data_IF_888517541206
#
_entry.id   IF_888517541206
#
_cell.length_a   1.000
_cell.length_b   1.000
_cell.length_c   1.000
_cell.angle_alpha   90.00
_cell.angle_beta   90.00
_cell.angle_gamma   90.00
#
_symmetry.space_group_name_H-M   'P 1'
#
loop_
_entity.id
_entity.type
_entity.pdbx_description
1 polymer ?
#
# COMPACT_ATOMS: atom_id res chain seq x y z
N UNK A 1 -18.47 6.11 1.39
CA UNK A 1 -17.82 5.04 -0.06
C UNK A 1 -17.03 4.81 0.50
N UNK A 2 -16.99 4.04 1.64
CA UNK A 2 -15.57 3.58 2.37
C UNK A 2 -15.47 1.89 2.53
N UNK A 3 -16.72 1.08 2.46
CA UNK A 3 -17.37 -0.47 2.54
C UNK A 3 -16.49 -1.34 1.66
N UNK A 4 -15.98 -0.92 0.42
CA UNK A 4 -15.08 -1.78 -0.03
C UNK A 4 -13.88 -1.43 -0.82
N UNK A 5 -12.94 -1.16 0.21
CA UNK A 5 -11.24 -1.10 0.28
C UNK A 5 -10.67 -2.36 0.59
N UNK A 6 -11.30 -3.22 1.86
CA UNK A 6 -11.00 -4.63 2.12
C UNK A 6 -10.73 -5.70 1.68
N UNK A 7 -10.78 -5.27 0.04
CA UNK A 7 -10.98 -6.34 -0.81
C UNK A 7 -9.41 -6.74 -1.30
N UNK A 8 -8.48 -6.66 -0.81
CA UNK A 8 -7.17 -6.83 -0.81
C UNK A 8 -6.34 -7.80 -0.21
N UNK A 9 -7.22 -8.91 0.53
CA UNK A 9 -6.89 -10.01 1.29
C UNK A 9 -6.82 -11.47 0.01
N UNK A 10 -7.62 -10.95 -0.81
CA UNK A 10 -8.34 -12.34 -1.83
C UNK A 10 -7.25 -12.39 -2.87
N UNK A 11 -6.11 -13.77 -2.71
CA UNK A 11 -5.36 -14.22 -3.90
C UNK A 11 -4.17 -13.53 -3.98
N UNK A 12 -3.09 -13.18 -2.98
CA UNK A 12 -2.17 -13.18 -2.87
C UNK A 12 -1.45 -14.75 -3.89
N UNK A 13 -1.05 -15.32 -4.89
CA UNK A 13 -0.62 -16.70 -5.36
C UNK A 13 0.09 -16.89 -3.87
N UNK A 14 -0.48 -17.90 -3.13
CA UNK A 14 -0.12 -18.84 -2.35
C UNK A 14 1.87 -18.91 -2.17
N UNK A 15 2.54 -17.95 -2.19
CA UNK A 15 4.13 -18.31 -2.21
C UNK A 15 3.91 -19.02 -0.62
N UNK A 16 3.28 -19.90 -0.55
CA UNK A 16 4.17 -21.01 0.29
C UNK A 16 5.07 -21.48 -0.31
N UNK A 17 6.38 -21.10 0.57
CA UNK A 17 7.99 -21.44 0.46
C UNK A 17 8.11 -22.37 -0.08
N UNK A 18 7.26 -23.58 -0.44
CA UNK A 18 7.47 -24.94 -0.93
C UNK A 18 7.49 -24.88 -2.85
N UNK A 19 7.47 -23.87 -3.31
CA UNK A 19 7.85 -23.75 -4.92
C UNK A 19 9.12 -23.25 -5.11
N UNK A 20 9.81 -22.77 -3.97
CA UNK A 20 11.42 -22.07 -4.32
C UNK A 20 11.83 -23.65 -5.22
N UNK A 21 12.00 -23.36 -6.42
CA UNK A 21 12.59 -24.29 -7.48
C UNK A 21 13.81 -24.12 -7.09
N UNK A 22 14.46 -24.78 -6.44
CA UNK A 22 16.19 -24.65 -6.39
C UNK A 22 16.67 -24.91 -8.08
N UNK A 23 16.77 -23.85 -8.76
CA UNK A 23 17.32 -23.85 -10.39
C UNK A 23 18.71 -23.42 -9.73
N UNK A 24 19.21 -24.77 -9.23
CA UNK A 24 20.62 -25.17 -9.46
C UNK A 24 21.28 -25.16 -10.98
N UNK A 25 21.60 -23.64 -11.03
CA UNK A 25 22.71 -23.40 -12.09
C UNK A 25 23.63 -24.37 -12.86
N UNK A 26 23.30 -25.20 -13.40
CA UNK A 26 24.84 -25.08 -14.61
C UNK A 26 23.96 -25.55 -16.02
N UNK A 27 24.76 -25.10 -17.33
CA UNK A 27 24.73 -25.39 -18.54
C UNK A 27 23.25 -23.79 -19.16
N UNK A 28 23.97 -24.14 -20.50
CA UNK A 28 22.70 -22.92 -21.38
C UNK A 28 21.83 -24.25 -22.05
N UNK A 29 20.17 -24.07 -21.18
CA UNK A 29 19.42 -24.86 -22.14
C UNK A 29 18.26 -23.74 -22.31
N UNK A 30 18.56 -23.46 -24.36
CA UNK A 30 17.57 -22.64 -24.79
C UNK A 30 15.89 -22.93 -24.81
N UNK A 31 15.49 -23.88 -24.03
CA UNK A 31 13.95 -24.21 -23.96
C UNK A 31 12.58 -23.30 -23.69
N UNK A 32 11.63 -23.06 -24.14
CA UNK A 32 10.80 -22.70 -23.71
C UNK A 32 10.58 -22.50 -22.50
N UNK A 33 10.42 -23.82 -21.41
CA UNK A 33 10.32 -24.27 -20.10
C UNK A 33 10.96 -23.40 -19.29
N UNK A 34 12.75 -23.54 -19.50
CA UNK A 34 13.61 -22.99 -18.03
C UNK A 34 13.52 -21.16 -18.24
N UNK A 35 12.93 -20.57 -19.96
CA UNK A 35 12.80 -19.48 -19.71
C UNK A 35 12.13 -18.80 -19.23
N UNK A 36 10.60 -19.83 -19.32
CA UNK A 36 9.66 -19.07 -18.58
C UNK A 36 9.40 -19.52 -17.08
N UNK A 37 9.95 -20.17 -16.35
CA UNK A 37 10.37 -20.45 -15.17
C UNK A 37 11.01 -19.16 -14.43
N UNK A 38 12.56 -18.84 -15.02
CA UNK A 38 13.25 -17.64 -14.67
C UNK A 38 12.99 -16.58 -15.04
N UNK A 39 11.75 -16.62 -15.48
CA UNK A 39 11.07 -15.13 -15.48
C UNK A 39 10.23 -15.16 -14.67
N UNK A 40 9.20 -15.86 -14.30
CA UNK A 40 8.56 -16.15 -13.37
C UNK A 40 8.93 -15.78 -12.02
N UNK A 41 10.06 -16.92 -11.79
CA UNK A 41 11.48 -16.39 -10.29
C UNK A 41 11.15 -14.89 -10.54
N UNK A 42 11.95 -14.38 -11.16
CA UNK A 42 12.04 -12.74 -11.45
C UNK A 42 11.29 -12.06 -10.83
N UNK A 43 10.00 -12.01 -11.63
CA UNK A 43 8.99 -11.13 -12.08
C UNK A 43 8.27 -11.16 -10.03
N UNK A 44 7.90 -12.99 -9.41
CA UNK A 44 8.09 -13.02 -8.05
C UNK A 44 8.58 -12.20 -7.66
N UNK A 45 10.20 -12.28 -7.53
CA UNK A 45 10.93 -11.71 -6.80
C UNK A 45 10.47 -9.91 -6.30
N UNK A 46 10.82 -9.79 -7.88
CA UNK A 46 10.08 -8.29 -7.34
C UNK A 46 8.69 -7.70 -6.76
N UNK A 47 7.78 -8.62 -7.54
CA UNK A 47 6.22 -8.66 -6.69
C UNK A 47 6.47 -8.65 -5.04
N UNK A 48 7.07 -9.65 -4.84
CA UNK A 48 7.62 -9.67 -3.11
C UNK A 48 8.02 -8.22 -2.79
N UNK A 49 9.27 -7.65 -3.17
CA UNK A 49 10.19 -6.31 -2.83
C UNK A 49 8.96 -5.43 -2.69
N UNK A 50 7.91 -5.11 -4.08
CA UNK A 50 7.35 -4.39 -3.71
C UNK A 50 6.11 -4.34 -2.94
N UNK A 51 5.91 -5.55 -2.75
CA UNK A 51 4.64 -5.96 -1.82
C UNK A 51 4.70 -5.31 -0.25
N UNK A 52 6.55 -5.78 -0.03
CA UNK A 52 7.29 -5.56 1.45
C UNK A 52 6.43 -4.06 1.62
N UNK A 53 7.25 -3.05 0.30
CA UNK A 53 7.29 -1.66 1.12
C UNK A 53 5.75 -1.40 1.03
N UNK A 54 4.73 -2.41 0.16
CA UNK A 54 3.14 -1.68 0.53
C UNK A 54 2.56 -2.02 1.73
N UNK A 55 3.39 -3.31 2.52
CA UNK A 55 2.54 -3.92 3.88
C UNK A 55 3.16 -2.45 4.53
N UNK A 56 4.54 -2.54 4.43
CA UNK A 56 5.42 -1.41 5.53
C UNK A 56 4.04 -0.34 5.25
N UNK A 57 3.92 0.67 4.09
CA UNK A 57 3.64 1.78 3.90
C UNK A 57 2.14 1.59 4.35
N UNK A 58 1.50 0.33 3.90
CA UNK A 58 0.20 0.29 4.49
C UNK A 58 -0.41 0.58 6.31
N UNK A 59 1.03 0.02 7.15
CA UNK A 59 0.92 0.42 8.16
C UNK A 59 1.20 1.49 8.76
N UNK A 60 1.68 2.42 8.08
CA UNK A 60 2.35 4.02 8.09
C UNK A 60 1.43 4.59 7.89
N UNK A 61 0.47 4.31 6.81
CA UNK A 61 -0.63 5.58 6.80
C UNK A 61 -1.54 5.06 7.92
N UNK A 62 -1.94 3.81 7.89
CA UNK A 62 -2.95 3.56 9.66
C UNK A 62 -2.66 4.37 10.86
N UNK A 63 -1.48 4.24 10.67
CA UNK A 63 -0.73 4.76 11.87
C UNK A 63 -1.05 6.40 12.13
N UNK A 64 -0.81 6.88 10.77
CA UNK A 64 -0.94 8.44 10.43
C UNK A 64 -2.45 9.05 10.49
N UNK A 65 -3.22 7.77 10.22
CA UNK A 65 -4.28 8.33 10.75
C UNK A 65 -5.13 8.35 11.64
N UNK A 66 -4.81 6.91 12.85
CA UNK A 66 -4.95 7.04 14.14
C UNK A 66 -4.73 8.25 15.15
N UNK A 67 -3.61 8.62 14.45
CA UNK A 67 -2.75 9.70 15.12
C UNK A 67 -3.84 11.43 14.39
N UNK A 68 -4.01 11.77 13.89
CA UNK A 68 -4.39 12.78 12.95
C UNK A 68 -6.27 12.81 13.79
N UNK A 69 -6.54 11.48 13.41
CA UNK A 69 -7.92 11.27 14.42
C UNK A 69 -8.04 11.23 15.91
N UNK A 70 -7.10 10.85 16.54
CA UNK A 70 -6.79 11.45 18.01
C UNK A 70 -6.54 13.16 18.34
N UNK A 71 -5.88 13.45 17.56
CA UNK A 71 -5.57 15.17 17.50
C UNK A 71 -6.63 16.12 16.92
N UNK A 72 -7.56 15.16 16.22
CA UNK A 72 -8.96 15.94 16.17
C UNK A 72 -9.90 15.52 17.12
N UNK A 73 -9.56 14.75 17.88
CA UNK A 73 -10.64 14.35 19.22
C UNK A 73 -9.99 15.59 20.26
N UNK A 74 -8.84 15.73 20.53
CA UNK A 74 -8.40 16.20 21.07
C UNK A 74 -8.48 17.90 21.07
N UNK A 75 -8.37 18.49 19.79
CA UNK A 75 -8.84 19.76 19.41
C UNK A 75 -10.60 20.11 19.85
N UNK A 76 -11.40 19.09 19.32
CA UNK A 76 -12.82 18.83 19.97
C UNK A 76 -13.33 19.60 21.14
N UNK A 77 -12.34 18.63 22.03
CA UNK A 77 -11.83 19.11 24.05
C UNK A 77 -11.56 20.39 24.02
N UNK A 78 -11.16 20.37 23.49
CA UNK A 78 -10.32 22.57 23.37
C UNK A 78 -11.43 23.16 23.18
N UNK A 79 -11.80 22.72 21.95
CA UNK A 79 -13.32 24.04 21.39
C UNK A 79 -14.61 23.90 21.77
N UNK A 80 -14.75 23.10 22.79
CA UNK A 80 -15.96 22.56 23.88
C UNK A 80 -15.38 23.56 25.29
N UNK A 81 -13.89 23.21 25.50
CA UNK A 81 -13.73 24.03 26.60
C UNK A 81 -13.89 25.39 26.71
N UNK A 82 -13.65 25.96 25.34
CA UNK A 82 -13.07 27.14 24.65
C UNK A 82 -14.98 27.54 24.60
N UNK A 83 -15.74 27.22 23.98
CA UNK A 83 -17.49 27.30 24.29
C UNK A 83 -17.62 27.25 26.12
N UNK A 84 -17.12 26.70 26.78
CA UNK A 84 -17.53 26.88 28.41
C UNK A 84 -17.00 28.42 28.65
N UNK A 85 -15.75 28.27 28.42
CA UNK A 85 -15.08 29.69 29.45
C UNK A 85 -16.05 30.84 28.42
N UNK A 86 -16.34 30.59 26.88
CA UNK A 86 -17.32 32.26 26.52
C UNK A 86 -18.52 32.02 27.47
N UNK A 87 -19.37 31.11 27.19
CA UNK A 87 -20.61 31.15 28.20
C UNK A 87 -20.55 31.62 29.55
N UNK A 88 -19.30 31.65 30.21
CA UNK A 88 -18.63 32.06 31.42
C UNK A 88 -18.46 33.11 31.76
N UNK A 89 -17.65 33.79 30.76
CA UNK A 89 -17.20 35.44 30.20
C UNK A 89 -18.75 36.10 30.01
N UNK A 90 -20.05 35.40 29.68
CA UNK A 90 -21.33 36.46 29.32
C UNK A 90 -21.68 36.60 30.82
N UNK A 91 -21.12 35.95 31.73
CA UNK A 91 -22.12 36.13 33.27
C UNK A 91 -21.21 36.76 34.17
N UNK A 92 -19.75 36.55 33.42
CA UNK A 92 -18.73 37.43 34.57
C UNK A 92 -17.54 37.95 33.37
N UNK A 93 -18.62 39.01 33.20
CA UNK A 93 -17.96 40.28 31.95
C UNK A 93 -16.15 40.60 32.11
N UNK A 94 -15.76 40.19 31.82
CA UNK A 94 -14.10 40.71 32.29
C UNK A 94 -13.23 40.06 33.42
N UNK A 95 -13.79 39.00 33.69
CA UNK A 95 -12.72 38.27 34.67
C UNK A 95 -11.56 38.02 33.96
N UNK A 96 -10.39 38.85 34.33
CA UNK A 96 -9.22 38.75 34.07
C UNK A 96 -8.71 36.87 33.86
N UNK A 97 -9.00 36.11 35.08
CA UNK A 97 -8.65 34.41 34.71
C UNK A 97 -9.27 33.83 33.77
N UNK A 98 -10.75 34.14 33.70
CA UNK A 98 -11.35 33.84 32.36
C UNK A 98 -10.99 34.43 30.93
N UNK A 99 -10.30 35.40 30.99
CA UNK A 99 -10.14 35.58 29.78
C UNK A 99 -8.20 34.96 29.51
N UNK A 100 -7.24 35.08 30.65
CA UNK A 100 -6.04 34.79 30.27
C UNK A 100 -6.31 33.09 30.04
N UNK A 101 -7.29 32.54 30.84
CA UNK A 101 -7.72 30.87 30.44
C UNK A 101 -7.96 30.80 29.21
N UNK A 102 -8.68 31.57 28.47
CA UNK A 102 -9.72 31.47 26.91
C UNK A 102 -8.43 31.88 26.29
N UNK A 103 -7.28 32.99 26.38
CA UNK A 103 -6.41 33.09 25.24
C UNK A 103 -5.13 32.21 25.51
N UNK A 104 -5.24 30.78 26.36
CA UNK A 104 -3.91 29.97 27.16
C UNK A 104 -5.20 28.89 26.13
N UNK A 105 -6.07 28.67 25.54
CA UNK A 105 -7.35 27.47 25.16
C UNK A 105 -6.79 27.93 23.76
N UNK A 106 -6.91 29.24 23.46
CA UNK A 106 -6.69 29.47 22.37
C UNK A 106 -5.64 29.06 21.22
N UNK A 107 -4.41 29.83 22.32
CA UNK A 107 -3.09 28.83 21.70
C UNK A 107 -2.72 27.98 21.56
N UNK A 108 -3.62 27.04 22.51
CA UNK A 108 -3.83 25.45 22.47
C UNK A 108 -4.34 24.79 21.55
N UNK A 109 -5.27 25.43 20.61
CA UNK A 109 -6.20 25.09 19.70
C UNK A 109 -5.35 25.28 18.34
N UNK A 110 -4.45 26.44 18.39
CA UNK A 110 -3.91 26.61 17.27
C UNK A 110 -2.35 25.72 17.05
N UNK A 111 -1.78 25.65 18.30
CA UNK A 111 -0.85 24.69 18.04
C UNK A 111 -1.21 22.98 17.58
N UNK A 112 -2.27 22.83 18.24
CA UNK A 112 -2.90 21.24 18.06
C UNK A 112 -3.53 20.85 16.54
N UNK A 113 -4.35 22.52 16.10
CA UNK A 113 -4.93 21.74 14.88
C UNK A 113 -3.43 22.19 13.79
N UNK A 114 -2.39 22.77 14.21
CA UNK A 114 -0.70 22.88 13.20
C UNK A 114 -0.63 21.65 13.06
N UNK A 115 -0.64 20.46 13.97
CA UNK A 115 -0.01 19.13 14.09
C UNK A 115 -1.27 17.91 13.76
N UNK A 116 -2.62 18.57 14.05
CA UNK A 116 -3.45 17.42 12.71
C UNK A 116 -3.27 18.06 11.38
N UNK A 117 -3.13 19.10 10.80
CA UNK A 117 -2.26 19.64 9.36
C UNK A 117 -1.30 19.09 8.93
N UNK A 118 -0.22 19.09 10.01
CA UNK A 118 0.63 18.30 9.66
C UNK A 118 0.49 16.85 9.13
N UNK A 119 0.03 15.88 10.09
CA UNK A 119 -0.16 14.56 10.34
C UNK A 119 -1.49 14.03 9.27
N UNK A 120 -2.13 14.76 8.96
CA UNK A 120 -3.62 14.57 8.03
C UNK A 120 -2.61 15.09 6.31
N UNK A 121 -1.82 16.22 6.28
CA UNK A 121 -1.40 16.05 4.74
C UNK A 121 -0.09 14.60 5.03
N UNK A 122 0.61 14.30 5.54
CA UNK A 122 1.52 12.78 5.76
C UNK A 122 0.69 12.18 4.94
N UNK A 123 -0.04 12.01 5.80
CA UNK A 123 -1.34 10.88 5.60
C UNK A 123 -2.05 10.64 4.22
N UNK A 124 -2.50 11.39 4.02
CA UNK A 124 -3.13 12.02 2.16
C UNK A 124 -1.92 11.73 1.07
N UNK A 125 -0.97 12.27 1.56
CA UNK A 125 0.46 12.09 0.36
C UNK A 125 1.03 10.78 0.55
N UNK A 126 0.94 9.81 1.51
CA UNK A 126 1.38 8.58 1.61
C UNK A 126 0.16 8.03 0.95
N UNK A 127 -1.15 7.58 1.68
CA UNK A 127 -2.53 7.13 1.15
C UNK A 127 -2.43 6.78 -0.15
N UNK A 128 -2.54 8.39 -1.27
CA UNK A 128 -2.58 7.93 -2.65
C UNK A 128 -0.96 7.56 -3.21
N UNK A 129 -0.03 7.01 -2.94
CA UNK A 129 1.10 6.74 -3.50
C UNK A 129 1.46 5.41 -2.82
N UNK A 130 0.42 4.94 -1.79
CA UNK A 130 0.05 3.33 -1.25
C UNK A 130 -0.95 2.37 -2.05
N UNK A 131 -1.82 3.46 -2.21
CA UNK A 131 -2.82 3.03 -3.49
C UNK A 131 -2.83 2.65 -4.79
N UNK A 132 -2.01 3.69 -5.16
CA UNK A 132 -1.04 3.17 -6.48
C UNK A 132 -0.29 2.97 -7.02
N UNK A 133 0.59 2.15 -5.36
CA UNK A 133 1.42 1.07 -5.86
C UNK A 133 0.70 -0.64 -5.30
N UNK A 134 -0.72 -0.60 -4.45
CA UNK A 134 -1.15 -1.69 -4.55
C UNK A 134 -2.05 -1.80 -5.87
N UNK A 135 -2.86 -0.74 -6.45
CA UNK A 135 -3.49 -1.29 -7.99
C UNK A 135 -2.43 -1.59 -8.71
N UNK A 136 -1.43 -1.30 -8.95
CA UNK A 136 -0.64 -1.29 -9.93
C UNK A 136 -0.03 -2.78 -9.64
N UNK A 137 0.12 -3.10 -8.13
CA UNK A 137 1.19 -4.79 -8.00
C UNK A 137 -0.01 -5.43 -8.05
N UNK A 138 -1.16 -5.63 -8.06
CA UNK A 138 -3.03 -6.47 -7.96
C UNK A 138 -2.90 -6.00 -10.09
N UNK A 139 -2.29 -5.31 -10.69
CA UNK A 139 -3.05 -5.08 -11.60
C UNK A 139 -1.97 -5.78 -12.92
N UNK A 140 -0.52 -5.91 -12.42
CA UNK A 140 0.73 -6.48 -13.37
C UNK A 140 0.79 -7.83 -12.71
N UNK A 141 0.16 -8.26 -11.45
CA UNK A 141 0.42 -9.43 -10.69
C UNK A 141 -0.32 -10.17 -10.61
N UNK A 142 -1.62 -10.47 -10.84
CA UNK A 142 -2.69 -11.08 -11.07
C UNK A 142 -2.32 -12.13 -12.27
N UNK A 143 -2.23 -11.43 -13.82
CA UNK A 143 -1.96 -12.44 -14.33
C UNK A 143 -0.45 -13.23 -14.86
N UNK A 144 0.51 -13.06 -13.62
CA UNK A 144 1.46 -13.93 -13.26
C UNK A 144 1.06 -14.88 -12.77
N UNK A 145 0.46 -14.80 -11.42
CA UNK A 145 -0.05 -16.07 -10.58
C UNK A 145 -1.19 -16.75 -11.19
N UNK A 146 -2.42 -16.27 -12.23
CA UNK A 146 -2.72 -17.16 -13.17
C UNK A 146 -2.38 -18.15 -14.13
N UNK A 147 -1.20 -17.54 -14.77
CA UNK A 147 0.30 -18.28 -15.60
C UNK A 147 0.37 -19.67 -14.83
N UNK A 148 1.49 -18.87 -13.52
CA UNK A 148 1.99 -20.11 -12.98
C UNK A 148 0.92 -21.35 -12.36
N UNK A 149 0.21 -20.73 -12.02
CA UNK A 149 -0.97 -21.90 -11.35
C UNK A 149 -1.60 -23.05 -12.83
N UNK A 150 -1.81 -21.87 -13.78
CA UNK A 150 -2.13 -23.19 -15.04
C UNK A 150 -0.97 -23.73 -15.77
N UNK A 151 0.43 -23.53 -15.15
CA UNK A 151 1.72 -24.22 -15.84
C UNK A 151 1.74 -25.64 -14.89
N UNK A 152 1.25 -25.28 -13.22
CA UNK A 152 1.58 -26.15 -12.46
C UNK A 152 0.39 -27.36 -12.49
N UNK A 153 -1.12 -27.00 -12.87
CA UNK A 153 -2.03 -27.65 -13.12
C UNK A 153 -1.48 -28.65 -14.03
N UNK A 154 -1.18 -27.87 -15.49
CA UNK A 154 -0.64 -28.76 -16.71
C UNK A 154 0.68 -29.75 -16.97
N UNK A 155 1.38 -29.27 -15.38
CA UNK A 155 2.39 -30.39 -15.25
C UNK A 155 2.04 -31.30 -14.26
N UNK A 156 1.20 -31.10 -13.53
CA UNK A 156 0.32 -31.87 -12.35
C UNK A 156 0.10 -33.34 -13.30
N UNK A 157 -0.73 -33.05 -14.12
CA UNK A 157 -1.66 -33.87 -15.26
C UNK A 157 -0.86 -34.58 -16.52
N UNK A 158 0.77 -34.05 -16.12
CA UNK A 158 1.14 -34.42 -17.68
C UNK A 158 0.84 -33.83 -18.53
N UNK A 159 0.45 -32.48 -18.90
CA UNK A 159 -0.33 -32.46 -20.36
C UNK A 159 0.64 -31.37 -20.93
N UNK A 160 1.41 -31.03 -20.01
CA UNK A 160 2.60 -29.61 -20.32
C UNK A 160 3.56 -29.53 -21.43
N UNK A 161 2.98 -29.54 -22.92
CA UNK A 161 4.09 -29.51 -23.97
C UNK A 161 4.92 -28.52 -24.36
N UNK A 162 5.74 -28.86 -24.96
CA UNK A 162 6.82 -27.45 -25.68
C UNK A 162 5.88 -26.40 -26.03
N UNK A 163 4.80 -26.24 -26.77
CA UNK A 163 3.56 -24.86 -27.33
C UNK A 163 2.91 -24.57 -26.04
N UNK A 164 2.49 -24.95 -25.25
CA UNK A 164 2.42 -24.96 -23.82
C UNK A 164 3.04 -24.15 -22.84
N UNK A 165 4.00 -24.26 -23.09
CA UNK A 165 5.49 -23.55 -22.49
C UNK A 165 5.86 -22.29 -23.32
N UNK A 166 6.06 -22.25 -24.61
CA UNK A 166 6.28 -21.22 -25.41
C UNK A 166 4.76 -20.01 -25.01
N UNK A 167 3.83 -20.82 -25.26
CA UNK A 167 2.42 -19.82 -24.46
C UNK A 167 2.69 -19.24 -23.47
N UNK A 168 2.54 -19.75 -22.28
CA UNK A 168 2.89 -19.54 -21.05
C UNK A 168 4.14 -18.42 -21.41
N UNK A 169 5.28 -18.65 -21.78
CA UNK A 169 6.12 -17.88 -21.77
C UNK A 169 5.50 -16.40 -22.43
N UNK A 170 5.03 -16.23 -23.11
CA UNK A 170 4.38 -14.73 -23.70
C UNK A 170 3.36 -14.24 -22.83
N UNK A 171 2.57 -15.29 -22.46
CA UNK A 171 1.63 -14.49 -20.89
C UNK A 171 2.93 -13.82 -20.16
N UNK A 172 3.61 -14.55 -19.59
CA UNK A 172 4.82 -13.97 -18.39
C UNK A 172 5.40 -12.52 -19.32
N UNK A 173 5.88 -12.31 -20.29
CA UNK A 173 6.55 -11.84 -21.16
C UNK A 173 5.88 -10.05 -21.23
N UNK A 174 4.36 -11.04 -20.87
CA UNK A 174 3.37 -9.25 -21.29
C UNK A 174 3.19 -8.78 -19.94
N UNK A 175 3.82 -9.56 -18.85
CA UNK A 175 3.79 -9.29 -17.21
C UNK A 175 4.69 -8.25 -16.92
N UNK A 176 6.40 -8.99 -17.68
CA UNK A 176 7.33 -8.26 -17.94
C UNK A 176 6.69 -6.63 -18.42
N UNK A 177 6.38 -7.03 -19.47
CA UNK A 177 6.20 -5.56 -20.45
C UNK A 177 5.23 -4.35 -19.59
N UNK A 178 4.26 -4.88 -18.58
CA UNK A 178 3.62 -4.10 -17.87
C UNK A 178 4.20 -3.23 -16.92
N UNK A 179 5.22 -4.26 -15.72
CA UNK A 179 6.11 -3.82 -14.96
C UNK A 179 7.55 -3.35 -15.55
N UNK A 180 7.75 -3.27 -16.43
CA UNK A 180 8.91 -2.10 -17.07
C UNK A 180 8.26 -1.22 -17.87
N UNK A 181 6.71 -0.77 -18.09
CA UNK A 181 6.31 -0.04 -18.32
C UNK A 181 5.66 1.06 -17.04
N UNK A 182 5.39 -0.06 -15.96
CA UNK A 182 5.72 0.77 -14.89
C UNK A 182 6.31 1.41 -14.14
N UNK A 183 7.63 0.76 -14.06
CA UNK A 183 8.93 1.36 -13.59
C UNK A 183 9.22 2.78 -14.44
N UNK A 184 9.45 2.69 -15.55
CA UNK A 184 9.73 3.77 -16.56
C UNK A 184 8.94 4.97 -16.08
N UNK A 185 7.00 5.00 -15.68
CA UNK A 185 6.29 5.76 -15.29
C UNK A 185 6.66 6.49 -14.32
N UNK A 186 6.96 5.51 -12.95
CA UNK A 186 6.38 5.96 -11.51
C UNK A 186 7.95 6.11 -10.84
N UNK A 187 9.03 5.59 -11.38
CA UNK A 187 10.21 5.56 -11.39
C UNK A 187 11.47 6.20 -11.95
N UNK A 188 10.90 7.53 -12.67
CA UNK A 188 11.37 8.21 -13.73
C UNK A 188 12.56 8.87 -13.19
N UNK A 189 12.00 9.81 -11.54
CA UNK A 189 12.17 10.70 -10.94
C UNK A 189 12.68 10.42 -9.48
N UNK A 190 13.64 9.48 -9.26
CA UNK A 190 14.48 8.77 -8.09
C UNK A 190 15.41 8.89 -8.42
#
# INVERSE_FOLDING_TARGET
MLKNWRILTATLVPITSAAIITITSVVAIHGPKLKTLTLIQKLSGFQKKHKEVYDKRDKEVSTLKIKYEDIDAQVKKLVTKKDEINEKLKTNINDPGLLAELEAVNKDIEKTQKEYNKFKKDHDDLFLKNVSLGLNLKRIFTPLGVTYDNIEKLRKDNKMTKSLWHAAYKEVEIVRNNYEAWLLKEYKDI
#
